data_IF_045037853980
#
_entry.id   IF_045037853980
#
_cell.length_a   1.000
_cell.length_b   1.000
_cell.length_c   1.000
_cell.angle_alpha   90.00
_cell.angle_beta   90.00
_cell.angle_gamma   90.00
#
_symmetry.space_group_name_H-M   'P 1'
#
loop_
_entity.id
_entity.type
_entity.pdbx_description
1 polymer ?
#
# COMPACT_ATOMS: atom_id res chain seq x y z
N UNK A 1 -21.48 10.19 -8.67
CA UNK A 1 -21.02 10.50 -7.27
C UNK A 1 -22.76 11.12 -6.52
N UNK A 2 -22.53 10.27 -5.54
CA UNK A 2 -23.78 10.66 -4.48
C UNK A 2 -24.14 11.20 -3.69
N UNK A 3 -24.18 12.59 -3.96
CA UNK A 3 -23.75 13.74 -2.99
C UNK A 3 -25.39 14.37 -3.07
N UNK A 4 -25.57 15.60 -2.21
CA UNK A 4 -27.19 15.84 -2.04
C UNK A 4 -27.94 16.50 -3.54
N UNK A 5 -28.42 15.88 -4.33
CA UNK A 5 -29.13 15.93 -5.21
C UNK A 5 -28.23 15.67 -6.34
N UNK A 6 -27.11 14.83 -6.66
CA UNK A 6 -26.57 14.35 -7.61
C UNK A 6 -25.30 15.42 -7.95
N UNK A 7 -25.40 16.38 -7.08
CA UNK A 7 -24.43 17.35 -7.70
C UNK A 7 -23.04 17.60 -7.37
N UNK A 8 -22.00 18.15 -8.44
CA UNK A 8 -20.60 18.10 -8.30
C UNK A 8 -20.04 18.58 -6.71
N UNK A 9 -19.35 17.81 -6.31
CA UNK A 9 -18.81 17.82 -4.91
C UNK A 9 -17.14 18.02 -5.15
N UNK A 10 -16.41 19.71 -4.95
CA UNK A 10 -15.47 19.64 -5.00
C UNK A 10 -14.91 20.21 -3.22
N UNK A 11 -16.12 20.38 -2.31
CA UNK A 11 -15.36 20.75 -1.17
C UNK A 11 -13.99 19.70 -0.80
N UNK A 12 -13.53 20.58 0.13
CA UNK A 12 -12.19 19.80 0.82
C UNK A 12 -12.62 19.09 2.40
N UNK A 13 -13.78 19.74 2.59
CA UNK A 13 -14.24 19.71 3.91
C UNK A 13 -15.36 18.67 4.43
N UNK A 14 -16.22 18.10 3.52
CA UNK A 14 -17.27 17.72 3.46
C UNK A 14 -17.78 16.16 2.80
N UNK A 15 -18.66 15.04 3.10
CA UNK A 15 -18.48 14.49 2.34
C UNK A 15 -17.39 13.07 2.42
N UNK A 16 -16.63 12.92 3.06
CA UNK A 16 -15.77 12.03 3.23
C UNK A 16 -15.89 10.46 3.00
N UNK A 17 -16.70 10.17 2.44
CA UNK A 17 -17.36 8.81 2.37
C UNK A 17 -16.45 7.98 1.70
N UNK A 18 -15.84 7.50 2.04
CA UNK A 18 -14.96 6.56 1.89
C UNK A 18 -13.21 7.29 0.87
N UNK A 19 -12.49 6.61 0.42
CA UNK A 19 -11.68 7.14 -0.34
C UNK A 19 -11.98 7.98 -1.67
N UNK A 20 -11.47 9.57 -1.82
CA UNK A 20 -11.61 10.41 -3.11
C UNK A 20 -13.00 10.45 -2.98
N UNK A 21 -14.05 9.97 -2.79
CA UNK A 21 -15.50 9.89 -3.09
C UNK A 21 -16.09 8.93 -3.75
N UNK A 22 -14.76 7.74 -4.16
CA UNK A 22 -15.24 6.75 -4.75
C UNK A 22 -16.03 6.40 -4.55
N UNK A 23 -17.09 5.34 -5.14
CA UNK A 23 -18.58 4.77 -4.84
C UNK A 23 -17.90 4.03 -4.05
N UNK A 24 -18.80 3.81 -3.36
CA UNK A 24 -18.80 2.98 -2.16
C UNK A 24 -19.70 1.86 -1.89
N UNK A 25 -19.17 0.57 -2.24
CA UNK A 25 -19.82 -0.93 -2.51
C UNK A 25 -19.53 -1.74 -1.55
N UNK A 26 -20.45 -2.33 -0.68
CA UNK A 26 -20.43 -3.11 0.46
C UNK A 26 -20.92 -4.83 -0.21
N UNK A 27 -20.68 -4.88 -1.55
CA UNK A 27 -21.22 -6.49 -2.13
C UNK A 27 -19.83 -6.52 -3.51
N UNK A 28 -18.08 -5.99 -2.61
CA UNK A 28 -17.49 -5.95 -3.88
C UNK A 28 -17.18 -6.98 -5.02
N UNK A 29 -17.59 -8.29 -4.52
CA UNK A 29 -17.39 -9.46 -4.92
C UNK A 29 -18.28 -9.29 -6.39
N UNK A 30 -19.86 -8.71 -6.15
CA UNK A 30 -20.44 -8.83 -7.51
C UNK A 30 -19.81 -7.55 -7.94
N UNK A 31 -19.49 -6.33 -7.46
CA UNK A 31 -19.12 -4.81 -8.47
C UNK A 31 -18.61 -5.21 -9.58
N UNK A 32 -18.59 -4.33 -10.58
CA UNK A 32 -18.04 -4.27 -12.14
C UNK A 32 -16.34 -3.50 -11.89
N UNK A 33 -16.30 -3.32 -10.61
CA UNK A 33 -15.12 -3.11 -10.15
C UNK A 33 -13.44 -3.40 -10.53
N UNK A 34 -12.64 -3.04 -11.21
CA UNK A 34 -11.24 -3.55 -11.25
C UNK A 34 -10.49 -3.82 -10.31
N UNK A 35 -10.72 -2.38 -9.16
CA UNK A 35 -10.09 -2.21 -8.11
C UNK A 35 -10.86 -1.79 -6.94
N UNK A 36 -10.87 -2.69 -6.05
CA UNK A 36 -11.38 -2.61 -4.64
C UNK A 36 -10.49 -2.22 -3.48
N UNK A 37 -10.67 -1.24 -2.88
CA UNK A 37 -9.89 -0.80 -1.83
C UNK A 37 -10.82 -1.06 -0.89
N UNK A 38 -9.95 -1.51 0.69
CA UNK A 38 -10.19 -2.04 1.55
C UNK A 38 -9.38 -1.67 2.65
N UNK A 39 -9.80 -1.45 3.79
CA UNK A 39 -9.14 -1.03 4.86
C UNK A 39 -9.08 -2.26 5.86
N UNK A 40 -7.94 -2.32 6.24
CA UNK A 40 -7.50 -3.32 7.69
C UNK A 40 -7.14 -2.43 8.58
N UNK A 41 -7.95 -2.31 9.53
CA UNK A 41 -7.71 -1.63 10.92
C UNK A 41 -7.41 -2.81 11.65
N UNK A 42 -6.07 -2.80 11.58
CA UNK A 42 -5.24 -3.88 13.05
C UNK A 42 -3.73 -3.22 12.99
N UNK A 43 -3.82 -3.41 14.62
CA UNK A 43 -2.22 -3.38 14.90
C UNK A 43 -1.85 -4.03 15.93
N UNK A 44 -2.16 -5.10 16.20
CA UNK A 44 -2.12 -6.33 17.11
C UNK A 44 -0.49 -6.89 16.95
N UNK A 45 0.07 -6.49 15.83
CA UNK A 45 1.28 -7.50 15.75
C UNK A 45 2.75 -6.34 15.42
N UNK A 46 2.08 -4.80 15.59
CA UNK A 46 3.09 -3.96 16.25
C UNK A 46 4.26 -4.39 17.20
N UNK A 47 5.41 -4.05 17.19
CA UNK A 47 6.48 -4.22 18.51
C UNK A 47 6.73 -2.47 18.73
N UNK A 48 6.55 -1.77 18.32
CA UNK A 48 6.42 -0.30 18.66
C UNK A 48 5.61 0.43 19.01
N UNK A 49 4.86 1.21 18.62
CA UNK A 49 3.70 2.24 19.08
C UNK A 49 2.69 1.66 18.13
N UNK A 50 1.37 1.39 18.95
CA UNK A 50 0.35 1.26 18.66
C UNK A 50 -0.47 2.31 17.70
N UNK A 51 -1.03 2.42 17.17
CA UNK A 51 -2.23 3.38 16.00
C UNK A 51 -2.74 2.96 15.05
N UNK A 52 -1.98 1.73 14.14
CA UNK A 52 -1.75 1.74 12.79
C UNK A 52 -3.41 1.12 12.62
N UNK A 53 -3.97 0.59 13.74
CA UNK A 53 -5.81 0.08 13.14
C UNK A 53 -6.69 1.56 12.63
N UNK A 54 -6.22 2.87 12.99
CA UNK A 54 -6.98 4.12 12.94
C UNK A 54 -6.44 4.46 11.40
N UNK A 55 -5.62 4.08 10.68
CA UNK A 55 -4.86 4.42 9.67
C UNK A 55 -6.21 4.47 8.44
N UNK A 56 -6.48 3.46 8.35
CA UNK A 56 -7.35 3.42 6.60
C UNK A 56 -8.69 4.12 6.89
N UNK A 57 -8.70 5.10 8.27
CA UNK A 57 -10.20 5.80 8.43
C UNK A 57 -9.42 7.09 8.44
N UNK A 58 -8.14 7.73 8.81
CA UNK A 58 -7.45 8.63 8.26
C UNK A 58 -7.00 9.38 7.15
N UNK A 59 -6.58 8.24 6.11
CA UNK A 59 -6.46 7.66 4.80
C UNK A 59 -7.70 8.41 4.12
N UNK A 60 -8.63 7.79 4.61
CA UNK A 60 -9.94 8.04 3.97
C UNK A 60 -10.38 9.73 3.72
N UNK A 61 -10.24 10.31 5.46
CA UNK A 61 -10.74 11.20 5.86
C UNK A 61 -9.80 12.19 4.99
N UNK A 62 -8.65 12.35 4.96
CA UNK A 62 -7.91 13.44 4.60
C UNK A 62 -7.87 13.46 3.04
N UNK A 63 -8.29 12.07 2.22
CA UNK A 63 -8.19 12.00 0.65
C UNK A 63 -9.42 13.03 -0.18
N UNK A 64 -10.33 13.59 0.80
CA UNK A 64 -10.95 14.57 0.19
C UNK A 64 -10.31 16.23 -0.43
N UNK A 65 -9.33 16.03 0.38
CA UNK A 65 -8.01 16.75 -0.31
C UNK A 65 -7.28 16.85 -1.42
N UNK A 66 -7.50 15.94 -1.97
CA UNK A 66 -7.10 15.27 -3.05
C UNK A 66 -8.39 14.92 -4.21
N UNK A 67 -9.66 14.82 -4.08
CA UNK A 67 -10.75 15.45 -5.13
C UNK A 67 -10.85 15.81 -5.90
N UNK A 68 -10.57 17.66 -4.92
CA UNK A 68 -11.44 18.79 -5.75
C UNK A 68 -10.61 18.86 -7.28
N UNK A 69 -9.13 17.89 -7.83
CA UNK A 69 -8.54 17.91 -9.06
C UNK A 69 -9.60 17.06 -9.79
N UNK A 70 -9.93 17.69 -11.11
CA UNK A 70 -10.57 16.66 -11.89
C UNK A 70 -9.82 15.39 -12.45
N UNK A 71 -8.58 15.52 -12.56
CA UNK A 71 -7.11 14.82 -13.23
C UNK A 71 -6.06 15.46 -12.27
N UNK A 72 -4.92 14.17 -11.64
CA UNK A 72 -4.12 14.28 -10.66
C UNK A 72 -2.88 14.91 -10.99
N UNK A 73 -2.22 16.31 -10.84
CA UNK A 73 -1.08 16.29 -11.44
C UNK A 73 0.03 15.67 -11.35
N UNK A 74 1.00 15.46 -12.18
CA UNK A 74 1.57 15.66 -13.98
C UNK A 74 0.52 14.51 -14.68
N UNK A 75 -0.38 13.96 -14.38
CA UNK A 75 -1.48 13.08 -14.95
C UNK A 75 -2.16 13.91 -16.12
N UNK A 76 -2.55 13.81 -17.27
CA UNK A 76 -3.27 14.65 -18.52
C UNK A 76 -4.85 13.88 -18.49
N UNK A 77 -5.13 12.78 -17.60
CA UNK A 77 -6.31 11.95 -17.54
C UNK A 77 -6.83 11.76 -16.31
N UNK A 78 -8.32 11.64 -16.14
CA UNK A 78 -9.33 10.82 -15.36
C UNK A 78 -8.83 10.20 -15.18
N UNK A 79 -8.46 9.30 -14.04
CA UNK A 79 -8.43 7.52 -13.44
C UNK A 79 -9.27 7.28 -13.74
N UNK A 80 -10.60 7.77 -13.46
CA UNK A 80 -12.27 7.64 -12.85
C UNK A 80 -12.56 6.78 -14.23
N UNK A 81 -11.86 7.42 -15.37
CA UNK A 81 -12.29 7.49 -17.36
C UNK A 81 -12.12 5.71 -17.62
N UNK A 82 -10.99 5.61 -16.57
CA UNK A 82 -10.01 4.39 -17.37
C UNK A 82 -10.07 3.00 -16.63
N UNK A 83 -10.09 3.32 -15.46
CA UNK A 83 -10.37 2.30 -13.95
C UNK A 83 -11.52 2.44 -13.25
N UNK A 84 -12.25 1.33 -13.02
CA UNK A 84 -13.72 1.10 -12.27
C UNK A 84 -12.91 1.15 -10.56
N UNK A 85 -13.10 1.91 -9.64
CA UNK A 85 -12.57 1.40 -8.64
C UNK A 85 -13.41 1.63 -7.49
N UNK A 86 -13.82 1.29 -6.53
CA UNK A 86 -14.70 1.10 -5.51
C UNK A 86 -13.77 0.63 -3.82
N UNK A 87 -14.69 1.36 -3.48
CA UNK A 87 -13.87 1.87 -1.43
C UNK A 87 -15.07 0.43 -0.64
N UNK A 88 -14.96 -0.48 -0.54
CA UNK A 88 -15.58 -1.45 0.44
C UNK A 88 -15.62 -1.41 1.80
N UNK A 89 -14.78 -0.43 2.20
CA UNK A 89 -15.08 -0.13 3.46
C UNK A 89 -13.95 -1.17 4.41
N UNK A 90 -13.97 -1.45 5.32
CA UNK A 90 -13.28 -2.41 6.29
C UNK A 90 -13.17 -3.48 6.25
N UNK A 91 -12.64 -4.52 6.50
CA UNK A 91 -12.64 -5.97 7.21
C UNK A 91 -13.01 -6.29 8.12
N UNK A 92 -14.25 -6.76 8.42
CA UNK A 92 -14.94 -7.12 9.50
C UNK A 92 -14.27 -8.65 10.28
N UNK A 93 -13.62 -8.59 11.15
CA UNK A 93 -13.19 -9.47 12.19
C UNK A 93 -13.45 -9.49 13.94
N UNK A 94 -13.06 -10.27 14.34
CA UNK A 94 -13.18 -10.27 15.87
C UNK A 94 -12.19 -9.59 16.26
N UNK A 95 -12.17 -8.13 16.71
CA UNK A 95 -11.12 -7.43 17.60
C UNK A 95 -10.40 -8.61 18.77
N UNK A 96 -9.38 -8.34 19.17
CA UNK A 96 -8.15 -9.06 19.92
C UNK A 96 -7.77 -10.53 19.45
N UNK A 97 -8.08 -10.98 17.89
CA UNK A 97 -8.03 -12.10 17.43
C UNK A 97 -7.36 -12.06 15.95
N UNK A 98 -5.51 -11.88 15.97
CA UNK A 98 -5.18 -11.51 15.08
C UNK A 98 -4.79 -13.18 14.28
N UNK A 99 -5.08 -13.90 14.64
CA UNK A 99 -5.68 -15.04 13.81
C UNK A 99 -6.59 -15.14 12.37
N UNK A 100 -7.79 -14.85 13.64
CA UNK A 100 -9.17 -14.68 12.44
C UNK A 100 -8.70 -13.64 11.60
N UNK A 101 -8.83 -12.69 11.55
CA UNK A 101 -8.27 -11.33 11.15
C UNK A 101 -7.13 -11.79 10.18
N UNK A 102 -6.30 -12.27 10.25
CA UNK A 102 -5.38 -12.79 9.03
C UNK A 102 -6.37 -14.55 8.32
N UNK A 103 -6.99 -14.71 8.81
CA UNK A 103 -7.80 -15.68 7.68
C UNK A 103 -8.88 -15.27 7.19
N UNK A 104 -9.22 -14.25 7.74
CA UNK A 104 -10.93 -13.55 7.02
C UNK A 104 -9.94 -12.39 5.91
N UNK A 105 -8.92 -12.41 6.42
CA UNK A 105 -8.26 -10.97 5.15
C UNK A 105 -7.86 -12.03 3.75
N UNK A 106 -7.10 -13.14 4.22
CA UNK A 106 -6.76 -13.90 3.29
C UNK A 106 -8.02 -14.68 2.56
N UNK A 107 -9.06 -15.01 3.09
CA UNK A 107 -10.32 -15.30 2.23
C UNK A 107 -11.42 -14.11 1.56
N UNK A 108 -11.25 -12.94 2.17
CA UNK A 108 -11.56 -11.70 1.06
C UNK A 108 -10.88 -11.62 0.02
N UNK A 109 -9.64 -11.32 0.08
CA UNK A 109 -8.69 -11.21 -0.81
C UNK A 109 -8.72 -12.34 -1.57
N UNK A 110 -8.85 -13.88 -1.48
CA UNK A 110 -8.93 -14.55 -2.62
C UNK A 110 -10.42 -14.74 -3.33
N UNK A 111 -11.16 -14.29 -2.57
CA UNK A 111 -12.76 -14.57 -3.03
C UNK A 111 -13.06 -12.69 -4.19
N UNK A 112 -12.36 -11.60 -4.01
CA UNK A 112 -12.03 -10.37 -4.99
C UNK A 112 -11.13 -11.07 -6.12
N UNK A 113 -10.31 -11.44 -5.88
CA UNK A 113 -9.27 -12.32 -6.52
C UNK A 113 -10.05 -13.22 -7.76
N UNK A 114 -10.83 -14.20 -7.37
CA UNK A 114 -11.26 -15.09 -8.22
C UNK A 114 -12.41 -14.41 -8.59
N UNK A 115 -13.00 -13.28 -8.32
CA UNK A 115 -14.15 -12.55 -9.24
C UNK A 115 -13.35 -11.40 -10.16
N UNK A 116 -12.00 -11.57 -10.74
CA UNK A 116 -11.39 -10.94 -11.61
C UNK A 116 -10.81 -9.40 -11.16
N UNK A 117 -10.40 -9.39 -9.40
CA UNK A 117 -10.56 -8.21 -9.33
C UNK A 117 -9.37 -8.14 -8.71
N UNK A 118 -8.88 -6.64 -8.31
CA UNK A 118 -7.56 -6.27 -7.97
C UNK A 118 -7.72 -5.00 -6.58
N UNK A 119 -6.53 -5.55 -6.15
CA UNK A 119 -6.78 -5.01 -4.15
C UNK A 119 -5.99 -3.69 -4.19
N UNK A 120 -6.19 -2.35 -3.80
CA UNK A 120 -5.45 -1.25 -2.84
C UNK A 120 -5.98 -1.83 -1.09
N UNK A 121 -4.98 -2.20 -0.63
CA UNK A 121 -5.41 -2.34 0.82
C UNK A 121 -4.84 -1.03 1.29
N UNK A 122 -5.76 -0.48 2.43
CA UNK A 122 -5.31 0.55 3.67
C UNK A 122 -4.75 -0.43 4.77
N UNK A 123 -3.81 -0.50 4.98
CA UNK A 123 -3.33 -1.10 6.57
C UNK A 123 -3.64 -0.72 7.68
N UNK A 124 -3.77 -1.16 8.58
CA UNK A 124 -2.84 -0.65 9.90
C UNK A 124 -1.33 -1.25 9.72
N UNK A 125 -1.28 -2.21 10.83
CA UNK A 125 0.57 -2.45 11.16
C UNK A 125 0.69 -3.15 9.47
N UNK A 126 2.11 -3.72 9.11
CA UNK A 126 2.42 -3.91 8.08
C UNK A 126 2.24 -5.67 7.90
N UNK A 127 2.12 -6.26 9.16
CA UNK A 127 1.79 -8.03 9.31
C UNK A 127 0.64 -8.22 8.22
N UNK A 128 -0.44 -7.09 7.64
CA UNK A 128 -1.30 -7.19 7.17
C UNK A 128 -1.03 -7.62 5.82
N UNK A 129 -0.11 -7.58 5.26
CA UNK A 129 0.78 -8.13 3.89
C UNK A 129 0.80 -9.24 3.82
N UNK A 130 1.07 -9.94 4.71
CA UNK A 130 1.28 -11.58 4.69
C UNK A 130 0.00 -12.22 4.06
N UNK A 131 -1.08 -12.07 5.17
CA UNK A 131 -2.57 -12.86 4.42
C UNK A 131 -2.72 -12.63 3.35
N UNK A 132 -2.47 -10.83 2.99
CA UNK A 132 -2.72 -10.40 1.08
C UNK A 132 -1.58 -11.18 0.35
N UNK A 133 -0.61 -11.52 0.68
CA UNK A 133 0.58 -12.34 -0.29
C UNK A 133 -0.04 -13.62 -0.57
N UNK A 134 -0.69 -14.32 0.52
CA UNK A 134 -0.94 -15.75 0.40
C UNK A 134 -2.16 -15.61 -0.64
N UNK A 135 -3.09 -14.96 -0.40
CA UNK A 135 -3.95 -15.06 -1.32
C UNK A 135 -3.82 -14.70 -2.76
N UNK A 136 -2.66 -13.71 -3.20
CA UNK A 136 -2.06 -13.44 -4.44
C UNK A 136 -1.34 -14.30 -4.67
N UNK A 137 -0.74 -14.98 -3.98
CA UNK A 137 0.31 -16.14 -4.46
C UNK A 137 -0.43 -17.34 -4.75
N UNK A 138 -1.82 -17.60 -4.50
CA UNK A 138 -2.66 -18.87 -4.67
C UNK A 138 -3.08 -18.33 -6.22
N UNK A 139 -3.45 -17.07 -6.08
CA UNK A 139 -3.96 -16.75 -7.95
C UNK A 139 -3.13 -16.66 -8.71
N UNK A 140 -2.00 -16.15 -8.48
CA UNK A 140 -0.86 -15.44 -9.95
C UNK A 140 0.39 -16.43 -9.72
N UNK A 141 0.56 -17.23 -8.81
CA UNK A 141 1.41 -18.07 -8.60
C UNK A 141 2.54 -17.24 -7.68
N UNK A 142 3.97 -17.44 -7.21
CA UNK A 142 5.16 -16.77 -6.91
C UNK A 142 5.01 -15.23 -7.50
N UNK A 143 5.81 -14.68 -6.75
CA UNK A 143 5.76 -13.00 -7.29
C UNK A 143 7.11 -12.18 -6.97
N UNK A 144 7.05 -11.27 -7.54
CA UNK A 144 7.82 -10.23 -7.04
C UNK A 144 7.16 -9.48 -6.11
N UNK A 145 8.27 -8.86 -5.11
CA UNK A 145 7.65 -7.79 -4.14
C UNK A 145 8.63 -6.43 -4.50
N UNK A 146 7.74 -4.91 -4.68
CA UNK A 146 8.43 -4.56 -4.63
C UNK A 146 8.24 -3.56 -3.34
N UNK A 147 9.35 -3.32 -2.20
CA UNK A 147 8.73 -3.06 -1.10
C UNK A 147 9.55 -1.19 -0.46
N UNK A 148 8.66 -0.65 -0.21
CA UNK A 148 9.21 0.96 0.25
C UNK A 148 9.28 0.62 1.76
N UNK A 149 10.12 0.81 2.64
CA UNK A 149 10.20 1.12 3.80
C UNK A 149 11.45 1.57 4.57
N UNK A 150 11.53 1.54 5.76
CA UNK A 150 12.94 1.81 6.79
C UNK A 150 13.56 0.56 7.08
N UNK A 151 12.55 -0.57 7.14
CA UNK A 151 12.79 -2.09 7.89
C UNK A 151 12.93 -2.73 6.81
N UNK A 152 13.20 -4.07 6.75
CA UNK A 152 13.37 -5.30 5.75
C UNK A 152 12.39 -6.00 6.18
N UNK A 153 11.66 -6.27 7.28
CA UNK A 153 10.92 -6.99 7.96
C UNK A 153 11.26 -8.54 7.51
N UNK A 154 12.33 -8.90 7.41
CA UNK A 154 13.11 -10.43 7.39
C UNK A 154 13.62 -10.52 8.40
N UNK A 155 13.22 -10.24 10.10
CA UNK A 155 13.65 -10.62 11.01
C UNK A 155 13.52 -12.10 11.08
N UNK A 156 13.84 -13.03 11.60
CA UNK A 156 13.50 -14.58 11.92
C UNK A 156 13.30 -14.81 13.56
N UNK A 157 13.42 -13.56 14.24
CA UNK A 157 13.01 -13.82 15.76
C UNK A 157 12.31 -13.39 16.20
N UNK A 158 10.79 -13.03 15.65
CA UNK A 158 9.21 -12.73 15.91
C UNK A 158 8.57 -13.90 16.15
N UNK A 159 7.41 -13.46 16.60
CA UNK A 159 6.32 -14.28 16.77
C UNK A 159 5.42 -14.07 15.83
N UNK A 160 4.88 -15.59 15.81
CA UNK A 160 3.64 -15.84 14.65
C UNK A 160 2.76 -14.16 13.67
N UNK A 161 2.72 -13.57 14.39
CA UNK A 161 1.73 -12.64 14.10
C UNK A 161 2.80 -10.84 14.60
N UNK A 162 3.89 -10.73 13.81
CA UNK A 162 4.84 -9.45 14.18
C UNK A 162 5.48 -9.02 12.51
N UNK A 163 5.08 -7.23 12.61
CA UNK A 163 5.38 -6.93 11.62
C UNK A 163 6.11 -6.92 10.98
N UNK A 164 7.40 -7.25 11.73
CA UNK A 164 8.88 -7.77 11.35
C UNK A 164 9.46 -8.40 10.61
N UNK A 165 8.55 -9.66 10.91
CA UNK A 165 8.52 -11.27 10.33
C UNK A 165 8.37 -11.56 9.08
N UNK A 166 6.79 -10.94 8.74
CA UNK A 166 6.46 -11.55 7.37
C UNK A 166 6.71 -11.76 6.19
N UNK A 167 7.83 -10.80 6.02
CA UNK A 167 9.07 -11.18 4.80
C UNK A 167 10.26 -12.18 5.07
N UNK A 168 10.44 -12.92 6.11
CA UNK A 168 10.94 -13.78 6.62
C UNK A 168 10.37 -15.04 6.17
N UNK A 169 8.89 -14.77 6.63
CA UNK A 169 8.16 -15.95 6.25
C UNK A 169 7.64 -16.24 5.04
N UNK A 170 7.34 -15.24 3.99
CA UNK A 170 6.28 -15.09 2.83
C UNK A 170 7.54 -16.23 1.83
N UNK A 171 8.90 -15.67 1.72
CA UNK A 171 9.56 -16.46 0.93
C UNK A 171 9.70 -18.20 1.29
N UNK A 172 9.24 -18.59 2.90
CA UNK A 172 9.36 -19.56 3.00
C UNK A 172 8.30 -20.41 2.53
N UNK A 173 6.97 -19.93 2.69
CA UNK A 173 5.97 -20.29 2.11
C UNK A 173 5.70 -20.09 0.35
N UNK A 174 6.93 -19.88 -0.27
CA UNK A 174 6.90 -19.64 -1.54
C UNK A 174 5.92 -19.08 -2.44
N UNK A 175 5.59 -17.39 -1.84
CA UNK A 175 4.66 -16.25 -1.67
C UNK A 175 5.41 -15.58 -2.88
N UNK A 176 6.56 -15.27 -2.60
CA UNK A 176 7.98 -14.54 -3.45
C UNK A 176 8.72 -14.49 -3.56
N UNK A 177 9.58 -14.30 -5.01
CA UNK A 177 10.82 -14.63 -4.89
C UNK A 177 11.77 -13.24 -4.41
N UNK A 178 12.80 -13.58 -3.31
CA UNK A 178 13.57 -12.64 -2.68
C UNK A 178 14.47 -11.99 -3.91
N UNK A 179 14.86 -13.75 -4.82
CA UNK A 179 16.07 -12.85 -6.04
C UNK A 179 14.90 -11.79 -7.28
N UNK A 180 14.33 -11.85 -6.95
CA UNK A 180 13.38 -10.97 -7.75
C UNK A 180 12.59 -9.98 -6.99
N UNK A 181 12.81 -9.63 -5.95
CA UNK A 181 12.24 -8.60 -4.94
C UNK A 181 13.06 -7.75 -4.60
N UNK A 182 12.87 -6.54 -4.46
CA UNK A 182 13.79 -5.29 -4.02
C UNK A 182 12.63 -4.74 -2.93
N UNK A 183 14.08 -4.31 -1.83
CA UNK A 183 13.15 -3.10 -0.67
C UNK A 183 14.16 -1.63 -1.26
N UNK A 184 13.35 -0.73 -0.86
CA UNK A 184 13.90 0.51 -0.79
C UNK A 184 13.62 1.30 -0.18
N UNK A 185 14.34 1.83 0.55
CA UNK A 185 14.50 2.68 1.70
C UNK A 185 15.11 2.17 2.79
N UNK A 186 15.15 1.30 2.72
CA UNK A 186 16.23 0.94 4.06
C UNK A 186 16.54 1.33 4.77
N UNK A 187 16.98 1.08 5.85
CA UNK A 187 18.04 1.97 7.08
C UNK A 187 18.17 1.48 8.42
N UNK A 188 17.63 -0.02 8.51
CA UNK A 188 17.97 -0.39 9.76
C UNK A 188 18.77 -1.47 9.38
N UNK A 189 19.19 -1.78 10.49
CA UNK A 189 20.17 -3.35 10.19
C UNK A 189 19.74 -4.73 9.76
N UNK A 190 20.24 -5.22 8.78
CA UNK A 190 19.86 -6.30 8.17
C UNK A 190 20.62 -7.46 7.81
N UNK A 191 20.06 -8.77 7.71
CA UNK A 191 20.61 -9.62 7.00
C UNK A 191 20.53 -9.52 5.32
N UNK A 192 22.11 -9.43 5.25
CA UNK A 192 22.16 -9.69 3.53
C UNK A 192 22.38 -10.38 3.31
N UNK A 193 22.46 -11.86 3.47
CA UNK A 193 22.56 -13.20 3.19
C UNK A 193 20.54 -13.54 2.50
N UNK A 194 19.68 -12.76 3.02
CA UNK A 194 18.36 -13.10 2.96
C UNK A 194 17.86 -12.81 1.46
N UNK A 195 18.70 -12.82 0.47
CA UNK A 195 18.09 -12.62 -0.63
C UNK A 195 17.36 -11.85 -1.86
N UNK A 196 17.34 -10.91 -0.63
CA UNK A 196 16.35 -9.20 -1.19
C UNK A 196 17.70 -8.57 -1.86
N UNK A 197 17.32 -8.37 -3.35
CA UNK A 197 18.13 -6.59 -3.56
C UNK A 197 17.59 -5.62 -2.35
N UNK A 198 18.43 -4.88 -1.40
CA UNK A 198 18.22 -4.37 -1.11
C UNK A 198 18.77 -2.46 -1.47
N UNK A 199 17.82 -1.81 -1.69
CA UNK A 199 18.28 -0.49 -1.91
C UNK A 199 17.80 0.76 -0.93
N UNK A 200 18.98 0.72 -0.05
CA UNK A 200 19.25 1.57 1.15
C UNK A 200 18.41 2.84 1.01
N UNK A 201 18.42 3.78 2.37
CA UNK A 201 17.66 5.21 1.60
C UNK A 201 19.13 5.92 1.33
N UNK A 202 20.03 5.80 1.85
CA UNK A 202 21.54 6.75 1.17
C UNK A 202 21.55 6.64 -0.29
N UNK A 203 21.88 5.40 -0.45
CA UNK A 203 21.59 4.93 -2.22
C UNK A 203 20.50 5.34 -3.25
N UNK A 204 19.56 5.53 -2.33
CA UNK A 204 17.93 6.11 -3.08
C UNK A 204 18.29 7.39 -2.72
N UNK A 205 18.44 7.82 -1.97
CA UNK A 205 18.78 9.56 -1.62
C UNK A 205 19.82 10.06 -3.04
N UNK A 206 20.85 9.13 -3.09
CA UNK A 206 22.27 9.68 -4.00
C UNK A 206 21.67 9.67 -5.42
N UNK A 207 21.05 8.41 -5.98
CA UNK A 207 20.94 8.26 -7.63
C UNK A 207 20.06 9.73 -7.54
N UNK A 208 19.57 9.11 -9.38
CA UNK A 208 19.02 9.99 -10.06
C UNK A 208 17.64 8.27 -9.65
N UNK A 209 16.15 9.09 -9.86
CA UNK A 209 14.99 8.45 -9.72
C UNK A 209 14.63 7.59 -10.92
N UNK A 210 15.41 7.66 -12.35
CA UNK A 210 15.24 6.90 -13.45
C UNK A 210 16.14 5.70 -13.26
N UNK A 211 17.29 5.80 -12.38
CA UNK A 211 18.09 4.65 -11.96
C UNK A 211 17.65 3.78 -11.12
N UNK A 212 16.78 3.95 -10.30
CA UNK A 212 16.70 3.66 -9.21
C UNK A 212 15.15 2.83 -10.07
N UNK A 213 14.59 3.22 -10.68
CA UNK A 213 13.25 2.76 -11.75
C UNK A 213 14.03 1.57 -12.42
N UNK A 214 15.20 1.72 -13.30
CA UNK A 214 15.40 0.87 -14.17
C UNK A 214 15.84 -0.40 -13.35
N UNK A 215 16.57 0.13 -12.28
CA UNK A 215 17.21 -1.16 -11.49
C UNK A 215 16.22 -2.28 -11.13
N UNK A 216 14.90 -1.42 -10.27
CA UNK A 216 13.87 -2.16 -9.64
C UNK A 216 13.11 -3.05 -11.15
N UNK A 217 12.99 -2.29 -12.24
CA UNK A 217 12.35 -3.24 -13.28
C UNK A 217 13.35 -4.25 -14.05
N UNK A 218 14.99 -4.02 -13.54
CA UNK A 218 15.22 -5.37 -13.90
C UNK A 218 15.25 -6.44 -12.60
N UNK A 219 14.97 -6.17 -11.78
CA UNK A 219 15.60 -7.24 -10.52
C UNK A 219 13.93 -7.77 -10.97
N UNK A 220 13.28 -7.07 -11.06
CA UNK A 220 11.35 -7.77 -10.71
C UNK A 220 11.08 -8.30 -12.13
N UNK A 221 12.00 -7.93 -13.31
CA UNK A 221 11.25 -8.90 -14.72
C UNK A 221 9.84 -8.76 -15.45
N UNK A 222 9.55 -9.64 -15.67
CA UNK A 222 8.12 -10.08 -16.45
C UNK A 222 6.97 -10.48 -14.66
N UNK A 223 7.84 -10.89 -13.52
CA UNK A 223 7.06 -11.55 -12.75
C UNK A 223 5.59 -10.64 -12.22
N UNK A 224 5.08 -11.35 -11.93
CA UNK A 224 3.79 -10.63 -10.75
C UNK A 224 4.02 -9.74 -10.13
N UNK A 225 3.92 -8.38 -9.61
CA UNK A 225 4.35 -7.90 -8.52
C UNK A 225 3.34 -7.43 -7.82
N UNK A 226 3.65 -7.87 -6.12
CA UNK A 226 2.96 -7.23 -4.81
C UNK A 226 3.83 -6.01 -4.93
N UNK A 227 2.65 -4.84 -4.69
CA UNK A 227 3.87 -3.78 -4.51
C UNK A 227 3.36 -3.08 -2.40
N UNK A 228 3.96 -2.98 -1.69
CA UNK A 228 4.22 -2.63 -0.15
C UNK A 228 4.59 -1.57 -0.43
N UNK A 229 3.90 -0.23 0.47
CA UNK A 229 4.42 0.78 0.81
C UNK A 229 4.10 1.01 2.39
N UNK A 230 5.49 0.87 3.40
CA UNK A 230 5.08 1.32 4.67
C UNK A 230 5.10 2.31 4.76
N UNK A 231 4.71 3.53 5.44
CA UNK A 231 4.47 5.26 5.13
C UNK A 231 6.42 5.26 6.04
N UNK A 232 6.36 4.70 7.14
CA UNK A 232 7.91 4.85 7.88
C UNK A 232 8.85 4.98 6.87
N UNK A 233 8.77 4.33 5.16
CA UNK A 233 9.88 4.41 4.24
C UNK A 233 10.40 6.07 3.98
N UNK A 234 9.29 7.00 4.16
CA UNK A 234 9.08 8.53 4.10
C UNK A 234 10.17 8.49 5.52
N UNK A 235 11.06 9.69 5.58
CA UNK A 235 11.20 10.56 6.61
C UNK A 235 10.20 10.91 7.49
N UNK A 236 10.63 10.89 8.77
CA UNK A 236 9.78 11.57 9.76
C UNK A 236 8.80 12.73 9.68
N UNK A 237 9.97 13.72 8.99
CA UNK A 237 9.74 14.84 8.58
C UNK A 237 8.36 15.02 7.96
N UNK A 238 8.31 13.78 7.07
CA UNK A 238 6.90 13.66 5.62
C UNK A 238 6.00 13.10 6.22
N UNK A 239 6.69 12.14 7.62
CA UNK A 239 5.66 10.40 7.63
C UNK A 239 5.58 10.39 9.65
N UNK A 240 5.34 11.79 9.94
CA UNK A 240 5.83 11.35 11.60
C UNK A 240 4.86 10.63 12.48
N UNK A 241 3.97 10.37 11.57
CA UNK A 241 2.41 8.89 12.00
C UNK A 241 2.72 7.80 11.76
N UNK A 242 3.97 7.16 12.36
CA UNK A 242 3.59 6.28 12.22
C UNK A 242 4.22 5.44 13.34
N UNK A 243 4.44 3.95 13.59
CA UNK A 243 4.66 3.48 14.67
C UNK A 243 6.12 3.18 15.07
N UNK A 244 7.21 3.21 13.58
CA UNK A 244 8.61 2.78 13.69
C UNK A 244 8.79 3.76 13.25
N UNK A 245 9.17 4.92 13.73
CA UNK A 245 9.87 6.53 12.98
C UNK A 245 11.47 6.15 12.70
N UNK A 246 12.26 5.96 11.58
CA UNK A 246 13.27 6.12 11.26
C UNK A 246 14.05 7.39 10.80
N UNK A 247 14.75 8.04 11.42
CA UNK A 247 15.77 9.29 10.30
C UNK A 247 16.71 8.99 9.20
N UNK A 248 16.11 10.15 8.61
CA UNK A 248 17.47 9.90 7.43
C UNK A 248 16.34 9.23 5.76
N UNK A 249 15.39 9.19 6.28
CA UNK A 249 14.16 8.71 5.10
C UNK A 249 14.21 9.38 3.68
N UNK A 250 13.07 8.94 2.79
CA UNK A 250 12.69 9.44 1.64
C UNK A 250 11.99 10.81 1.93
N UNK A 251 11.84 11.58 0.99
CA UNK A 251 11.11 12.82 1.12
C UNK A 251 10.15 12.27 0.40
N UNK A 252 8.66 13.19 0.31
CA UNK A 252 7.34 12.64 -0.38
C UNK A 252 7.47 13.03 -1.96
N UNK A 253 8.18 13.77 -2.27
CA UNK A 253 8.59 14.13 -3.67
C UNK A 253 9.40 12.88 -4.77
N UNK A 254 10.37 12.24 -3.64
CA UNK A 254 10.99 11.93 -3.98
C UNK A 254 10.26 9.71 -4.51
N UNK A 255 9.30 9.35 -3.14
CA UNK A 255 8.62 8.44 -3.14
C UNK A 255 7.41 8.79 -4.41
N UNK A 256 6.71 9.74 -4.58
CA UNK A 256 5.49 9.91 -5.60
C UNK A 256 6.42 9.88 -6.96
N UNK A 257 7.68 10.01 -7.30
CA UNK A 257 8.16 10.08 -8.78
C UNK A 257 8.93 8.48 -8.62
N UNK A 258 8.88 7.85 -7.43
CA UNK A 258 9.20 6.48 -7.88
C UNK A 258 8.53 5.59 -7.96
N UNK A 259 7.27 5.46 -6.85
CA UNK A 259 5.81 4.92 -7.35
C UNK A 259 5.24 5.09 -8.87
N UNK A 260 5.58 6.54 -9.57
CA UNK A 260 5.03 6.67 -10.42
C UNK A 260 5.64 6.30 -11.90
N UNK A 261 7.13 5.92 -11.74
CA UNK A 261 7.89 5.16 -12.16
C UNK A 261 7.75 3.65 -12.70
N UNK A 262 6.55 3.16 -11.89
CA UNK A 262 6.25 1.83 -11.80
C UNK A 262 5.08 1.32 -12.56
N UNK A 263 4.56 2.44 -13.25
CA UNK A 263 3.81 1.97 -14.18
C UNK A 263 3.99 1.27 -15.35
N UNK A 264 4.70 0.56 -15.27
CA UNK A 264 5.23 -0.74 -16.90
C UNK A 264 5.21 -1.91 -16.17
N UNK A 265 5.33 -2.17 -14.63
CA UNK A 265 5.11 -3.42 -13.87
C UNK A 265 3.93 -4.00 -13.62
N UNK A 266 4.26 -5.61 -13.94
CA UNK A 266 3.22 -6.38 -13.93
C UNK A 266 2.11 -6.27 -12.22
N UNK A 267 1.95 -5.30 -11.67
CA UNK A 267 1.12 -5.11 -10.69
C UNK A 267 -0.01 -5.68 -10.69
N UNK A 268 0.14 -6.44 -9.59
CA UNK A 268 -1.22 -7.55 -8.99
C UNK A 268 -2.27 -7.08 -7.72
N UNK A 269 -1.60 -6.66 -7.12
CA UNK A 269 -1.99 -6.16 -5.76
C UNK A 269 -1.32 -4.96 -5.01
N UNK A 270 -1.21 -4.31 -4.13
CA UNK A 270 -1.34 -3.14 -3.98
C UNK A 270 -1.55 -2.60 -2.16
N UNK A 271 -0.53 -2.76 -1.23
CA UNK A 271 -1.42 -1.75 0.19
C UNK A 271 -0.33 -0.21 0.85
N UNK A 272 -0.94 0.15 1.18
CA UNK A 272 -0.06 1.15 2.25
C UNK A 272 -0.90 0.91 3.60
N UNK A 273 0.34 1.14 4.41
CA UNK A 273 0.40 0.56 5.87
C UNK A 273 1.11 1.57 6.76
N UNK A 274 0.88 1.21 7.85
CA UNK A 274 1.51 1.85 9.04
C UNK A 274 1.64 3.38 9.19
N UNK A 275 0.23 3.55 8.98
CA UNK A 275 -0.36 5.32 8.80
C UNK A 275 -1.12 5.23 10.73
N UNK A 276 -0.69 5.62 11.53
CA UNK A 276 -0.54 5.60 12.98
C UNK A 276 -0.95 7.40 13.18
N UNK A 277 -2.40 7.77 13.41
CA UNK A 277 -3.01 8.80 13.23
C UNK A 277 -2.63 9.66 14.42
N UNK A 278 -2.66 8.91 16.21
CA UNK A 278 -2.25 9.89 16.77
C UNK A 278 -0.69 10.07 16.95
N UNK A 279 -0.10 9.82 15.94
CA UNK A 279 1.25 10.02 16.05
C UNK A 279 1.26 11.40 14.97
N UNK A 280 0.40 11.50 14.00
CA UNK A 280 0.45 12.49 12.68
C UNK A 280 0.17 13.98 13.05
N UNK A 281 0.42 14.89 12.38
CA UNK A 281 0.85 16.15 12.50
C UNK A 281 0.49 16.76 11.35
N UNK A 282 -1.10 17.35 11.48
CA UNK A 282 -1.93 18.15 10.62
C UNK A 282 -1.93 17.18 9.33
N UNK A 283 -2.41 15.79 9.21
CA UNK A 283 -2.83 14.95 9.03
C UNK A 283 -1.68 14.24 7.73
N UNK A 284 -0.36 15.22 7.96
CA UNK A 284 0.60 15.59 6.68
C UNK A 284 0.93 13.83 6.44
N UNK A 285 0.75 12.27 6.74
CA UNK A 285 1.22 11.07 6.94
C UNK A 285 0.07 10.72 6.65
N UNK A 286 -1.01 10.86 7.25
CA UNK A 286 -2.74 10.13 5.66
C UNK A 286 -2.36 11.41 4.89
N UNK A 287 -2.00 12.28 4.73
CA UNK A 287 -1.78 13.11 3.49
C UNK A 287 -0.95 12.16 1.95
N UNK A 288 0.00 12.10 2.93
CA UNK A 288 1.21 11.33 2.59
C UNK A 288 0.79 9.88 1.78
N UNK A 289 -0.10 9.23 2.46
CA UNK A 289 -0.47 7.74 1.80
C UNK A 289 -1.44 7.71 1.28
N UNK A 290 -2.51 8.45 1.74
CA UNK A 290 -3.38 8.76 0.62
C UNK A 290 -2.80 9.34 -1.42
N UNK A 291 -1.94 10.35 -0.97
CA UNK A 291 -1.29 10.57 -2.32
C UNK A 291 -0.81 9.36 -2.95
N UNK A 292 -0.49 8.77 -2.19
CA UNK A 292 0.42 7.55 -2.79
C UNK A 292 -0.21 6.63 -3.37
N UNK A 293 -1.47 6.61 -2.51
CA UNK A 293 -2.78 5.03 -2.78
C UNK A 293 -3.17 6.03 -4.12
N UNK A 294 -3.39 7.19 -4.19
CA UNK A 294 -3.86 7.95 -5.36
C UNK A 294 -3.09 7.27 -6.65
N UNK A 295 -1.92 7.96 -6.73
CA UNK A 295 -0.62 7.44 -7.38
C UNK A 295 -0.56 5.87 -7.94
N UNK A 296 -0.34 5.14 -6.52
CA UNK A 296 -0.67 3.38 -7.15
C UNK A 296 -2.03 3.42 -8.15
N UNK A 297 -3.05 4.21 -8.24
CA UNK A 297 -4.02 4.06 -8.50
C UNK A 297 -4.30 4.41 -10.05
N UNK A 298 -3.44 5.81 -10.46
CA UNK A 298 -2.89 6.36 -11.56
C UNK A 298 -2.05 5.58 -12.40
N UNK A 299 -1.21 4.87 -12.09
CA UNK A 299 -0.17 3.71 -12.57
C UNK A 299 -0.86 2.91 -13.08
N UNK A 300 -1.84 2.14 -12.63
CA UNK A 300 -2.38 1.20 -13.24
C UNK A 300 -3.69 1.51 -14.11
N UNK A 301 -4.55 2.84 -14.00
CA UNK A 301 -5.55 3.87 -14.84
C UNK A 301 -4.05 3.83 -16.78
N UNK A 302 -3.09 4.42 -16.35
CA UNK A 302 -2.17 5.07 -17.49
C UNK A 302 -1.86 3.39 -18.63
N UNK A 303 -2.14 2.20 -18.33
CA UNK A 303 -1.67 1.00 -19.03
C UNK A 303 -2.67 0.93 -19.51
N UNK A 304 -4.52 1.45 -19.10
CA UNK A 304 -5.48 0.72 -20.21
C UNK A 304 -5.73 2.06 -20.84
N UNK A 305 -5.14 2.64 -20.65
CA UNK A 305 -4.70 4.10 -21.94
C UNK A 305 -3.76 4.21 -23.00
N UNK A 306 -3.18 3.29 -23.07
CA UNK A 306 -1.77 2.72 -24.31
C UNK A 306 -2.69 2.19 -24.97
#
# INVERSE_FOLDING_TARGET
MSTLGHQYDNSLVSNAFGFLRLPMNFMPYESDADWVITGVPFDMATSGRAGGRHGPAAIRQVSTNLAWEHYRFPWNFDMRERLNVVDCGDLVYAFGDAHEMSEKLQAHAEKLLAAGKRMLSFGGDHFVTLPLLRAHAKHFGKMALVHFDAHTDTYANGCEFDHGTMFYTAPNEGLIDPNHSVQIGIRTEFDKDNGFTVLDAGQVNDRSVDDVIAQVKQIVGDMPVYLTFDIDCLDPAFAPGTGTPVIGGLTSDRAIKLVRGLKDLNIVGMDVVEVAPAYDQSEITALAAATLALEMLYIQAAKKGE
#
